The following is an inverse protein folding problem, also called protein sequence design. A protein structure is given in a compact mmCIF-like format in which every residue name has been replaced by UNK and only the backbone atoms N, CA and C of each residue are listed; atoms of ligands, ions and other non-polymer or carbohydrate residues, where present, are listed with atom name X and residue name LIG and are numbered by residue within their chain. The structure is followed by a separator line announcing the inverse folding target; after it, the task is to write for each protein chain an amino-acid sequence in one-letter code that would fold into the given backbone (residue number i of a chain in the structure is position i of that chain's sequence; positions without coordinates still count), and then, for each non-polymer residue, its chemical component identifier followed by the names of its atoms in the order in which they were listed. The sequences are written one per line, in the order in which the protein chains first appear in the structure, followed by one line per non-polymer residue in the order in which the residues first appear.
data_IF_564075234872
#
_entry.id   IF_564075234872
#
_cell.length_a   1.000
_cell.length_b   1.000
_cell.length_c   1.000
_cell.angle_alpha   90.00
_cell.angle_beta   90.00
_cell.angle_gamma   90.00
#
_symmetry.space_group_name_H-M   'P 1'
#
loop_
_entity.id
_entity.type
_entity.pdbx_description
1 polymer ?
#
# COMPACT_ATOMS: atom_id res chain seq x y z
N UNK A 1 45.39 -26.45 67.44
CA UNK A 1 45.14 -27.00 65.93
C UNK A 1 43.89 -26.18 65.34
N UNK A 2 44.29 -25.57 64.59
CA UNK A 2 43.25 -24.83 63.82
C UNK A 2 43.54 -24.75 62.41
N UNK A 3 42.53 -25.58 61.76
CA UNK A 3 42.07 -26.30 60.38
C UNK A 3 41.73 -24.94 59.63
N UNK A 4 42.77 -24.01 58.91
CA UNK A 4 41.69 -23.08 57.82
C UNK A 4 41.05 -23.62 57.01
N UNK A 5 39.91 -23.54 56.44
CA UNK A 5 39.16 -24.13 55.02
C UNK A 5 39.45 -22.98 54.24
N UNK A 6 39.72 -23.06 53.20
CA UNK A 6 39.85 -22.08 52.36
C UNK A 6 39.05 -22.61 51.16
N UNK A 7 37.30 -21.85 50.80
CA UNK A 7 36.90 -22.24 50.06
C UNK A 7 37.09 -21.25 48.51
N UNK A 8 37.55 -22.03 48.14
CA UNK A 8 37.44 -21.62 46.45
C UNK A 8 36.12 -21.58 45.34
N UNK A 9 36.15 -20.16 45.48
CA UNK A 9 34.70 -19.81 44.44
C UNK A 9 34.96 -20.30 42.93
N UNK A 10 34.42 -21.21 42.12
CA UNK A 10 34.81 -21.10 41.02
C UNK A 10 33.84 -20.67 40.03
N UNK A 11 34.49 -19.01 39.54
CA UNK A 11 33.79 -18.58 38.74
C UNK A 11 33.65 -19.05 37.39
N UNK A 12 32.52 -19.37 37.09
CA UNK A 12 32.15 -19.81 35.31
C UNK A 12 32.18 -18.41 34.52
N UNK A 13 32.81 -18.26 33.63
CA UNK A 13 32.64 -17.57 32.57
C UNK A 13 31.65 -17.95 31.95
N UNK A 14 30.41 -17.14 31.56
CA UNK A 14 29.34 -17.47 30.65
C UNK A 14 30.00 -16.60 29.02
N UNK A 15 30.52 -17.43 28.04
CA UNK A 15 31.07 -16.91 27.21
C UNK A 15 29.91 -16.92 26.39
N UNK A 16 29.39 -15.86 26.11
CA UNK A 16 27.84 -14.87 25.25
C UNK A 16 29.02 -14.97 23.73
N UNK A 17 27.92 -16.19 23.06
CA UNK A 17 28.66 -16.17 21.54
C UNK A 17 27.52 -14.82 21.25
N UNK A 18 27.54 -14.12 20.50
CA UNK A 18 26.83 -13.13 19.87
C UNK A 18 26.95 -13.88 18.37
N UNK A 19 25.88 -14.48 17.96
CA UNK A 19 25.43 -14.73 16.91
C UNK A 19 25.53 -13.31 16.06
N UNK A 20 26.55 -13.06 15.12
CA UNK A 20 25.82 -12.36 13.95
C UNK A 20 25.14 -12.35 13.07
N UNK A 21 23.75 -11.87 13.15
CA UNK A 21 22.58 -11.86 11.93
C UNK A 21 23.65 -11.81 10.77
N UNK A 22 23.09 -12.88 9.74
CA UNK A 22 23.48 -12.40 8.51
C UNK A 22 22.64 -10.99 7.90
N UNK A 23 23.61 -10.41 6.86
CA UNK A 23 23.32 -9.35 6.53
C UNK A 23 21.69 -9.75 5.57
N UNK A 24 20.43 -8.98 5.80
CA UNK A 24 19.74 -9.63 4.97
C UNK A 24 20.32 -9.69 3.26
N UNK A 25 19.82 -10.55 2.88
CA UNK A 25 19.86 -10.97 1.32
C UNK A 25 19.01 -10.31 0.48
N UNK A 26 19.66 -9.06 -0.06
CA UNK A 26 18.57 -8.23 -0.92
C UNK A 26 18.33 -9.33 -2.20
N UNK A 27 17.56 -9.90 -2.27
CA UNK A 27 16.92 -10.58 -3.85
C UNK A 27 17.07 -9.33 -4.82
N UNK A 28 17.51 -9.43 -5.53
CA UNK A 28 17.77 -9.34 -7.42
C UNK A 28 16.26 -8.55 -7.65
N UNK A 29 16.31 -7.38 -8.08
CA UNK A 29 15.44 -6.45 -8.41
C UNK A 29 15.25 -6.01 -9.74
N UNK A 30 14.38 -5.67 -10.27
CA UNK A 30 14.05 -5.33 -11.74
C UNK A 30 13.14 -4.09 -11.45
N UNK A 31 12.79 -3.35 -12.96
CA UNK A 31 11.85 -2.21 -13.11
C UNK A 31 10.89 -2.63 -14.04
N UNK A 32 9.37 -2.77 -13.31
CA UNK A 32 8.38 -2.87 -14.59
C UNK A 32 7.83 -1.67 -15.11
N UNK A 33 7.75 -1.74 -16.87
CA UNK A 33 7.38 -0.26 -17.28
C UNK A 33 6.28 -0.77 -17.82
N UNK A 34 5.14 0.13 -18.04
CA UNK A 34 4.74 -0.48 -18.97
C UNK A 34 3.06 1.28 -19.67
N UNK A 35 2.59 0.76 -20.88
CA UNK A 35 1.42 1.64 -21.10
C UNK A 35 0.03 1.17 -20.93
N UNK A 36 -0.65 1.45 -20.54
CA UNK A 36 -2.02 1.32 -20.50
C UNK A 36 -2.62 2.43 -21.53
N UNK A 37 -3.63 1.43 -22.42
CA UNK A 37 -4.53 2.02 -23.12
C UNK A 37 -5.59 1.89 -23.11
N UNK A 38 -6.87 2.79 -23.45
CA UNK A 38 -8.29 2.59 -22.99
C UNK A 38 -9.14 3.41 -24.84
N UNK A 39 -9.92 2.51 -24.83
CA UNK A 39 -10.94 3.23 -26.06
C UNK A 39 -11.55 4.75 -25.32
N UNK A 40 -11.55 5.69 -26.17
CA UNK A 40 -12.46 7.03 -25.74
C UNK A 40 -11.45 8.11 -24.92
N UNK A 41 -11.94 8.98 -24.32
CA UNK A 41 -11.74 10.16 -24.16
C UNK A 41 -12.16 9.41 -21.65
N UNK A 42 -10.99 8.81 -21.54
CA UNK A 42 -11.29 7.96 -19.98
C UNK A 42 -9.72 8.76 -19.16
N UNK A 43 -10.08 9.67 -18.16
CA UNK A 43 -9.13 9.70 -17.19
C UNK A 43 -8.15 8.50 -16.97
N UNK A 44 -6.72 8.69 -17.21
CA UNK A 44 -5.86 7.30 -17.23
C UNK A 44 -5.64 7.67 -15.57
N UNK A 45 -5.57 8.82 -15.27
CA UNK A 45 -4.79 8.93 -14.02
C UNK A 45 -5.71 8.36 -12.43
N UNK A 46 -7.23 8.57 -12.69
CA UNK A 46 -7.60 7.44 -11.56
C UNK A 46 -7.57 5.81 -11.95
N UNK A 47 -6.33 5.11 -12.35
CA UNK A 47 -6.22 4.16 -12.75
C UNK A 47 -4.89 3.69 -11.58
N UNK A 48 -4.95 2.65 -11.41
CA UNK A 48 -3.62 2.01 -10.65
C UNK A 48 -3.19 0.72 -11.65
N UNK A 49 -2.10 0.32 -11.59
CA UNK A 49 -1.37 -0.50 -11.94
C UNK A 49 -0.81 -1.53 -10.95
N UNK A 50 -0.68 -2.47 -11.09
CA UNK A 50 -0.26 -3.30 -9.21
C UNK A 50 -0.28 -4.62 -9.58
N UNK A 51 0.77 -5.23 -9.22
CA UNK A 51 1.07 -6.56 -9.37
C UNK A 51 0.66 -7.58 -8.43
N UNK A 52 0.26 -8.87 -8.39
CA UNK A 52 -0.20 -10.17 -7.92
C UNK A 52 0.94 -10.99 -8.22
N UNK A 53 0.83 -11.66 -6.79
CA UNK A 53 1.94 -12.77 -7.25
C UNK A 53 0.89 -14.28 -7.55
N UNK A 54 1.77 -14.75 -8.09
CA UNK A 54 1.36 -15.67 -9.31
C UNK A 54 0.87 -17.19 -8.06
N UNK A 55 1.30 -16.84 -6.59
CA UNK A 55 1.27 -17.33 -5.34
C UNK A 55 0.43 -16.80 -4.05
N UNK A 56 -0.65 -17.11 -4.40
CA UNK A 56 -1.69 -16.22 -3.03
C UNK A 56 -0.81 -16.20 -1.79
N UNK A 57 -0.19 -17.42 -1.60
CA UNK A 57 0.36 -17.54 -0.36
C UNK A 57 1.15 -16.55 -0.02
N UNK A 58 2.09 -15.94 -0.93
CA UNK A 58 2.71 -14.52 -0.50
C UNK A 58 2.79 -13.87 -0.08
N UNK A 59 3.14 -13.64 1.24
CA UNK A 59 2.95 -12.06 2.39
C UNK A 59 4.14 -10.95 1.93
N UNK A 60 3.55 -10.22 1.46
CA UNK A 60 4.80 -9.07 1.80
C UNK A 60 4.01 -7.89 3.45
N UNK A 61 5.73 -7.89 3.92
CA UNK A 61 5.44 -6.86 5.05
C UNK A 61 4.69 -5.85 4.16
N UNK A 62 3.89 -4.88 5.39
CA UNK A 62 3.21 -3.90 5.11
C UNK A 62 4.20 -2.68 5.12
N UNK A 63 4.21 -1.65 4.70
CA UNK A 63 5.40 -0.22 5.15
C UNK A 63 4.89 0.52 6.08
N UNK A 64 5.78 0.67 7.07
CA UNK A 64 5.57 0.65 8.55
C UNK A 64 5.19 2.24 8.32
N UNK A 65 5.62 3.10 7.65
CA UNK A 65 4.87 4.86 7.28
C UNK A 65 3.24 4.38 7.11
N UNK A 66 2.40 5.44 8.06
CA UNK A 66 1.49 6.09 7.60
C UNK A 66 1.05 7.01 6.66
N UNK A 67 0.17 6.25 5.14
CA UNK A 67 -0.38 7.46 4.32
C UNK A 67 -1.48 8.32 4.71
N UNK A 68 -1.02 9.63 4.72
CA UNK A 68 -1.64 10.59 4.87
C UNK A 68 -2.58 11.06 3.85
N UNK A 69 -4.50 10.66 4.31
CA UNK A 69 -5.02 11.87 3.36
C UNK A 69 -5.56 12.87 4.02
N UNK A 70 -5.50 14.19 3.49
CA UNK A 70 -6.21 15.61 4.00
C UNK A 70 -7.47 15.34 3.84
N UNK A 71 -8.40 16.08 4.78
CA UNK A 71 -9.84 16.51 4.23
C UNK A 71 -10.01 18.12 4.79
N UNK A 72 -9.84 19.02 3.21
CA UNK A 72 -9.91 20.24 3.42
C UNK A 72 -10.78 20.85 2.12
N UNK A 73 -11.38 21.74 2.43
CA UNK A 73 -12.33 22.03 1.15
C UNK A 73 -13.62 21.18 0.98
N UNK A 74 -14.18 20.71 2.12
CA UNK A 74 -14.92 19.29 1.68
C UNK A 74 -14.85 18.29 0.62
N UNK A 75 -13.24 17.99 0.69
CA UNK A 75 -12.82 17.20 -0.24
C UNK A 75 -11.48 16.33 0.45
N UNK A 76 -11.47 14.73 -0.11
CA UNK A 76 -10.37 13.74 0.45
C UNK A 76 -9.36 13.87 -0.77
N UNK A 77 -8.07 14.53 -0.14
CA UNK A 77 -7.08 14.77 -0.84
C UNK A 77 -5.41 13.97 -0.39
N UNK A 78 -5.62 13.31 -1.52
CA UNK A 78 -6.01 12.93 -3.25
C UNK A 78 -6.88 12.04 -2.98
N UNK A 79 -7.54 12.18 -3.93
CA UNK A 79 -8.96 10.92 -3.57
C UNK A 79 -9.06 10.18 -3.87
N UNK A 80 -7.84 9.46 -4.62
CA UNK A 80 -6.91 8.07 -5.03
C UNK A 80 -5.97 7.81 -4.08
N UNK A 81 -6.13 7.12 -3.24
CA UNK A 81 -4.78 6.72 -2.42
C UNK A 81 -4.62 5.66 -2.31
N UNK A 82 -3.22 5.26 -2.59
CA UNK A 82 -2.81 3.63 -3.62
C UNK A 82 -2.22 3.28 -1.82
N UNK A 83 -2.27 1.95 -1.18
CA UNK A 83 -1.86 1.06 -0.38
C UNK A 83 -1.15 -0.30 -0.46
N UNK A 84 -0.69 -0.49 0.42
CA UNK A 84 -0.88 -2.17 0.11
C UNK A 84 -0.90 -2.89 1.73
N UNK A 85 -1.61 -3.78 1.33
CA UNK A 85 -2.33 -4.71 3.02
C UNK A 85 -1.99 -4.63 3.71
N UNK A 86 -2.38 -4.51 4.76
CA UNK A 86 -1.63 -4.00 6.20
C UNK A 86 -1.24 -2.57 6.46
N UNK A 87 -1.22 -1.96 5.98
CA UNK A 87 -0.84 -0.31 5.87
C UNK A 87 -1.93 0.25 6.18
N UNK A 88 -1.83 1.35 7.08
CA UNK A 88 -2.47 2.64 7.61
C UNK A 88 -2.21 3.82 7.34
N UNK A 89 -3.73 4.19 6.89
CA UNK A 89 -3.93 5.98 6.95
C UNK A 89 -4.31 6.26 7.72
N UNK A 90 -3.86 7.77 7.67
CA UNK A 90 -4.43 8.76 8.49
C UNK A 90 -4.90 9.75 7.89
N UNK A 91 -6.35 9.76 8.69
CA UNK A 91 -7.08 10.84 7.84
C UNK A 91 -7.14 12.32 8.69
N UNK A 92 -6.47 13.75 8.54
CA UNK A 92 -5.99 14.80 8.98
C UNK A 92 -7.46 15.90 8.35
N UNK A 93 -8.45 16.03 9.50
CA UNK A 93 -9.15 16.91 8.70
C UNK A 93 -8.28 18.52 8.98
N UNK A 94 -7.83 19.13 8.12
CA UNK A 94 -6.87 19.67 7.06
C UNK A 94 -7.49 21.39 7.34
N UNK A 95 -8.57 21.60 7.64
CA UNK A 95 -9.24 23.05 7.40
C UNK A 95 -8.57 23.74 7.55
N UNK A 96 -9.30 25.03 7.38
CA UNK A 96 -8.53 26.40 7.67
C UNK A 96 -9.20 26.64 9.03
N UNK A 97 -10.88 26.30 9.15
CA UNK A 97 -12.19 26.90 9.84
C UNK A 97 -12.34 25.82 10.75
N UNK A 98 -13.23 26.05 11.29
CA UNK A 98 -13.68 25.15 12.49
C UNK A 98 -14.90 24.36 12.28
N UNK A 99 -14.64 23.78 11.21
CA UNK A 99 -15.53 22.67 10.07
C UNK A 99 -14.96 20.88 10.66
N UNK A 100 -15.89 20.13 11.34
CA UNK A 100 -15.63 18.97 11.53
C UNK A 100 -15.95 18.47 10.65
N UNK A 101 -15.22 16.80 10.18
CA UNK A 101 -15.79 16.12 9.18
C UNK A 101 -15.54 14.70 10.30
N UNK A 102 -16.25 13.73 9.00
CA UNK A 102 -16.27 11.97 9.49
C UNK A 102 -15.56 11.13 8.39
N UNK A 103 -14.98 10.40 8.22
CA UNK A 103 -14.81 9.31 7.24
C UNK A 103 -14.77 8.17 7.41
N UNK A 104 -16.25 8.03 6.97
CA UNK A 104 -16.68 6.30 6.95
C UNK A 104 -16.83 5.84 5.60
N UNK A 105 -16.90 4.16 5.73
CA UNK A 105 -16.84 3.40 4.95
C UNK A 105 -18.04 2.49 5.15
N UNK A 106 -18.95 1.64 3.93
CA UNK A 106 -19.56 0.99 3.85
C UNK A 106 -18.86 -0.31 3.03
N UNK A 107 -17.92 -0.40 2.58
CA UNK A 107 -17.06 -1.24 1.47
C UNK A 107 -16.65 -2.36 1.96
N UNK A 108 -17.36 -3.54 1.52
CA UNK A 108 -17.35 -4.77 2.32
C UNK A 108 -15.63 -5.36 2.45
N UNK A 109 -14.68 -4.74 1.47
CA UNK A 109 -13.24 -4.52 2.13
C UNK A 109 -12.79 -4.19 3.45
N UNK A 110 -13.56 -3.36 3.91
CA UNK A 110 -13.25 -2.31 5.34
C UNK A 110 -14.45 -1.66 5.53
N UNK A 111 -15.01 -1.71 6.81
CA UNK A 111 -16.30 -1.16 7.34
C UNK A 111 -15.92 0.06 8.36
N UNK A 112 -15.83 0.65 8.28
CA UNK A 112 -15.52 1.70 9.96
C UNK A 112 -16.39 2.97 9.80
N UNK A 113 -16.69 3.28 10.77
CA UNK A 113 -16.77 5.23 10.47
C UNK A 113 -15.94 5.63 11.85
N UNK A 114 -15.43 6.67 11.92
CA UNK A 114 -14.27 7.41 12.76
C UNK A 114 -14.98 7.95 13.54
N UNK A 115 -16.68 8.98 13.00
CA UNK A 115 -17.06 9.99 13.96
C UNK A 115 -16.70 10.96 13.21
N UNK A 116 -17.49 12.13 14.00
CA UNK A 116 -16.89 13.21 13.70
C UNK A 116 -15.67 14.16 14.63
N UNK A 117 -14.83 14.85 14.03
CA UNK A 117 -13.36 14.92 14.61
C UNK A 117 -13.28 16.61 13.97
N UNK A 118 -13.08 17.65 15.08
CA UNK A 118 -12.73 18.82 14.54
C UNK A 118 -11.40 19.37 13.34
N UNK A 119 -10.67 20.40 12.79
CA UNK A 119 -9.83 20.74 12.31
C UNK A 119 -8.51 20.46 13.12
N UNK A 120 -7.74 20.02 12.38
CA UNK A 120 -6.48 19.82 13.46
C UNK A 120 -6.21 18.55 13.73
N UNK A 121 -7.54 17.86 14.09
CA UNK A 121 -7.31 16.34 14.55
C UNK A 121 -7.23 15.48 13.47
N UNK A 122 -6.75 14.18 13.53
CA UNK A 122 -6.40 13.07 12.70
C UNK A 122 -6.99 11.54 13.34
N UNK A 123 -7.49 11.06 12.42
CA UNK A 123 -7.99 9.06 13.15
C UNK A 123 -7.39 8.43 12.03
N UNK A 124 -6.99 7.27 12.44
CA UNK A 124 -6.31 6.37 11.44
C UNK A 124 -6.81 4.95 11.26
N UNK A 125 -6.66 4.20 10.36
CA UNK A 125 -7.20 3.03 9.83
C UNK A 125 -6.20 1.96 9.30
N UNK A 126 -5.94 0.96 9.73
CA UNK A 126 -5.37 -0.24 8.80
C UNK A 126 -6.08 -0.96 8.09
N UNK A 127 -5.47 -1.20 6.90
CA UNK A 127 -6.54 -1.87 6.12
C UNK A 127 -6.02 -3.36 5.98
N UNK A 128 -6.30 -4.08 6.15
CA UNK A 128 -6.33 -5.73 5.94
C UNK A 128 -6.84 -6.60 5.24
N UNK A 129 -7.51 -6.28 3.99
CA UNK A 129 -7.76 -6.76 2.85
C UNK A 129 -7.17 -6.06 1.37
N UNK A 130 -6.98 -6.52 0.52
CA UNK A 130 -7.05 -6.13 -1.03
C UNK A 130 -8.14 -5.57 -1.18
N UNK A 131 -8.63 -4.48 -2.00
CA UNK A 131 -9.28 -3.64 -3.03
C UNK A 131 -9.71 -2.00 -2.64
N UNK A 132 -10.72 -2.02 -3.49
CA UNK A 132 -10.70 -0.51 -3.34
C UNK A 132 -12.07 -0.66 -1.88
N UNK A 133 -11.46 0.62 -1.05
CA UNK A 133 -12.89 1.11 0.29
C UNK A 133 -12.79 2.31 -0.16
N UNK A 134 -13.94 2.45 -0.64
CA UNK A 134 -14.90 3.84 -0.96
C UNK A 134 -14.90 4.57 0.37
N UNK A 135 -14.47 6.42 0.29
CA UNK A 135 -14.87 7.20 1.58
C UNK A 135 -15.84 8.30 1.29
N UNK A 136 -16.92 8.01 2.53
CA UNK A 136 -17.73 9.06 2.63
C UNK A 136 -17.23 10.15 3.51
N UNK A 137 -18.37 11.35 3.94
CA UNK A 137 -18.53 11.93 4.91
C UNK A 137 -20.08 12.25 4.85
N UNK A 138 -20.22 12.32 6.23
CA UNK A 138 -21.87 12.32 6.30
C UNK A 138 -22.89 13.35 6.43
N UNK A 139 -22.06 14.29 6.50
CA UNK A 139 -22.31 15.75 6.38
C UNK A 139 -21.98 16.70 4.98
N UNK A 140 -21.27 16.09 4.16
CA UNK A 140 -20.95 16.27 3.01
C UNK A 140 -21.05 15.49 1.92
N UNK A 141 -21.96 15.42 1.30
CA UNK A 141 -22.81 14.45 0.53
C UNK A 141 -21.80 14.76 -0.76
N UNK A 142 -20.87 15.20 -1.34
CA UNK A 142 -20.36 15.19 -2.30
C UNK A 142 -19.00 14.92 -1.87
N UNK A 143 -18.50 14.73 -0.88
CA UNK A 143 -17.23 14.65 -0.61
C UNK A 143 -16.98 12.97 -0.09
N UNK A 144 -16.02 12.39 -1.61
CA UNK A 144 -15.65 11.42 -1.72
C UNK A 144 -14.15 10.80 -1.64
N UNK A 145 -14.19 9.64 -1.99
CA UNK A 145 -12.83 9.20 -2.04
C UNK A 145 -12.81 7.63 -1.91
N UNK A 146 -11.42 7.31 -2.28
CA UNK A 146 -11.07 5.74 -2.46
C UNK A 146 -9.93 5.36 -2.01
N UNK A 147 -9.54 4.49 -0.91
CA UNK A 147 -7.92 3.79 -0.67
C UNK A 147 -8.41 2.18 -1.70
N UNK A 148 -7.49 2.31 -2.61
CA UNK A 148 -7.39 1.38 -2.98
C UNK A 148 -5.85 0.56 -2.51
N UNK A 149 -6.69 -0.49 -2.18
CA UNK A 149 -5.71 -1.21 -1.23
C UNK A 149 -5.27 -2.48 -2.34
N UNK A 150 -3.90 -2.30 -2.78
CA UNK A 150 -2.91 -3.42 -3.34
C UNK A 150 -2.49 -4.56 -2.57
N UNK A 151 -2.58 -5.93 -3.60
CA UNK A 151 -2.28 -7.28 -2.47
C UNK A 151 -1.25 -7.30 -2.23
N UNK A 152 -0.25 -6.32 -2.67
CA UNK A 152 1.70 -6.18 -2.68
C UNK A 152 1.78 -5.19 -2.87
N UNK A 153 2.98 -4.54 -2.23
CA UNK A 153 3.26 -3.61 -2.45
C UNK A 153 3.87 -2.67 -3.66
N UNK A 154 3.97 -3.66 -4.38
CA UNK A 154 4.07 -3.29 -5.85
C UNK A 154 3.18 -2.95 -7.14
N UNK A 155 3.08 -1.44 -7.08
CA UNK A 155 1.60 -0.70 -7.33
C UNK A 155 2.34 1.23 -7.89
N UNK A 156 1.58 1.44 -9.03
CA UNK A 156 1.79 2.68 -9.50
C UNK A 156 0.49 3.40 -9.71
N UNK A 157 0.55 4.97 -9.93
CA UNK A 157 -0.93 5.32 -10.48
C UNK A 157 -0.04 5.21 -12.10
N UNK A 158 -1.54 5.61 -13.13
CA UNK A 158 -1.23 5.57 -14.37
C UNK A 158 -1.06 6.62 -14.84
N UNK A 159 0.19 7.61 -15.23
CA UNK A 159 -0.30 8.69 -15.59
C UNK A 159 -1.02 8.96 -16.89
N UNK A 160 -1.31 10.30 -17.23
CA UNK A 160 -1.96 10.97 -17.96
C UNK A 160 -1.83 10.56 -19.66
N UNK A 161 -0.42 10.58 -19.98
CA UNK A 161 -0.21 10.05 -21.25
C UNK A 161 -0.81 8.16 -21.47
N UNK A 162 -0.86 7.43 -20.38
CA UNK A 162 -1.37 6.13 -20.01
C UNK A 162 -0.18 5.53 -19.44
N UNK A 163 1.34 5.88 -19.30
CA UNK A 163 2.83 5.15 -18.90
C UNK A 163 2.44 5.04 -17.29
N UNK A 164 3.01 4.11 -16.64
CA UNK A 164 3.72 3.59 -15.55
C UNK A 164 4.22 2.77 -15.41
N UNK A 165 5.01 2.88 -14.00
CA UNK A 165 6.25 2.52 -13.83
C UNK A 165 6.44 1.75 -12.43
N UNK A 166 6.51 0.85 -12.00
CA UNK A 166 6.70 0.08 -10.50
C UNK A 166 8.26 -0.04 -10.71
N UNK A 167 9.02 -0.21 -9.77
CA UNK A 167 10.01 -0.13 -8.64
C UNK A 167 10.67 -1.24 -7.91
N UNK A 168 11.89 -1.98 -8.03
CA UNK A 168 12.16 -2.47 -6.74
C UNK A 168 11.52 -3.85 -7.02
N UNK A 169 10.79 -4.42 -8.16
CA UNK A 169 10.37 -5.34 -7.77
C UNK A 169 11.31 -6.56 -7.76
N UNK A 170 11.02 -7.84 -6.87
CA UNK A 170 11.71 -8.83 -7.01
C UNK A 170 11.78 -9.66 -8.24
N UNK A 171 13.16 -10.55 -8.51
CA UNK A 171 12.69 -11.12 -9.44
C UNK A 171 11.88 -12.52 -9.63
N UNK A 172 11.34 -12.53 -10.66
CA UNK A 172 10.06 -13.87 -10.90
C UNK A 172 9.25 -13.42 -11.86
N UNK A 173 8.15 -14.16 -11.61
CA UNK A 173 6.95 -13.98 -12.23
C UNK A 173 5.85 -13.75 -11.57
N UNK A 174 5.48 -12.82 -12.16
CA UNK A 174 4.21 -11.54 -11.88
C UNK A 174 2.86 -11.53 -12.36
N UNK A 175 1.65 -11.77 -12.44
CA UNK A 175 0.57 -10.70 -13.05
C UNK A 175 0.45 -9.20 -12.68
N UNK A 176 0.46 -8.77 -14.16
CA UNK A 176 0.19 -6.96 -13.82
C UNK A 176 -1.18 -7.21 -14.31
N UNK A 177 -1.93 -6.31 -13.41
CA UNK A 177 -3.36 -5.64 -13.16
C UNK A 177 -3.76 -4.41 -12.98
N UNK A 178 -4.53 -4.03 -13.97
CA UNK A 178 -4.79 -2.51 -13.87
C UNK A 178 -6.40 -2.51 -13.09
N UNK A 179 -6.83 -1.63 -12.45
CA UNK A 179 -7.91 -1.04 -11.89
C UNK A 179 -8.37 0.00 -12.08
N UNK A 180 -9.48 0.63 -12.27
CA UNK A 180 -9.90 2.08 -12.20
C UNK A 180 -11.00 2.22 -11.44
N UNK A 181 -11.06 3.77 -11.13
CA UNK A 181 -11.97 4.34 -9.96
C UNK A 181 -13.49 4.16 -10.45
N UNK A 182 -13.84 4.26 -11.83
CA UNK A 182 -14.93 4.36 -12.75
C UNK A 182 -15.67 2.81 -13.20
N UNK A 183 -14.88 2.16 -13.12
CA UNK A 183 -15.36 0.73 -13.08
C UNK A 183 -16.25 0.52 -14.54
N UNK A 184 -15.77 1.63 -15.93
CA UNK A 184 -15.83 1.72 -17.43
C UNK A 184 -15.56 0.46 -18.37
N UNK A 185 -14.23 0.08 -17.55
CA UNK A 185 -13.62 -1.29 -18.28
C UNK A 185 -13.68 -2.65 -17.47
N UNK A 186 -13.33 -3.33 -18.17
CA UNK A 186 -12.77 -4.95 -17.73
C UNK A 186 -11.52 -4.24 -17.28
N UNK A 187 -10.92 -5.26 -15.94
CA UNK A 187 -9.38 -5.33 -15.73
C UNK A 187 -8.99 -5.58 -16.18
N UNK A 188 -7.61 -4.93 -16.72
CA UNK A 188 -6.57 -6.21 -17.59
C UNK A 188 -5.34 -6.31 -17.15
N UNK A 189 -4.98 -7.76 -17.61
CA UNK A 189 -4.19 -8.80 -16.58
C UNK A 189 -3.24 -8.78 -17.71
N UNK A 190 -2.12 -9.00 -17.29
CA UNK A 190 -0.57 -9.42 -18.27
C UNK A 190 0.22 -10.36 -17.34
N UNK A 191 0.35 -11.37 -17.86
CA UNK A 191 1.95 -12.07 -17.18
C UNK A 191 3.47 -11.58 -17.21
N UNK A 192 4.05 -11.11 -16.70
CA UNK A 192 5.63 -10.71 -16.80
C UNK A 192 6.48 -11.33 -16.03
N UNK A 193 7.48 -11.83 -16.78
CA UNK A 193 8.73 -12.48 -15.87
C UNK A 193 9.68 -11.14 -15.62
N UNK A 194 10.29 -10.68 -13.92
CA UNK A 194 11.00 -9.73 -13.64
C UNK A 194 12.32 -10.16 -13.60
N UNK A 195 13.44 -9.80 -14.16
CA UNK A 195 15.42 -10.53 -14.32
C UNK A 195 15.77 -9.32 -13.12
N UNK A 196 16.64 -9.88 -12.49
CA UNK A 196 17.28 -8.82 -11.87
C UNK A 196 18.19 -8.11 -12.56
N UNK A 197 17.92 -6.61 -12.18
CA UNK A 197 18.89 -5.42 -12.56
C UNK A 197 18.54 -4.87 -13.78
N UNK A 198 17.25 -5.89 -14.48
CA UNK A 198 16.45 -5.35 -15.84
C UNK A 198 15.06 -4.61 -15.96
N UNK A 199 14.35 -4.16 -16.69
CA UNK A 199 13.31 -4.20 -16.60
C UNK A 199 12.63 -4.68 -18.10
N UNK A 200 11.74 -4.86 -16.99
CA UNK A 200 10.43 -5.64 -18.30
C UNK A 200 9.21 -5.03 -18.68
N UNK A 201 8.53 -5.25 -19.43
CA UNK A 201 7.50 -4.00 -20.29
C UNK A 201 6.52 -4.77 -20.54
N UNK A 202 5.25 -4.29 -20.31
CA UNK A 202 3.96 -4.44 -19.97
C UNK A 202 3.39 -3.95 -20.92
N UNK A 203 2.09 -3.91 -22.01
CA UNK A 203 0.99 -2.82 -22.18
C UNK A 203 -0.57 -3.53 -21.84
N UNK A 204 -1.22 -2.72 -21.84
CA UNK A 204 -2.67 -3.09 -20.97
C UNK A 204 -3.52 -2.50 -21.68
N UNK A 205 -4.46 -2.85 -22.91
CA UNK A 205 -5.43 -2.64 -23.41
C UNK A 205 -7.08 -2.78 -22.59
N UNK A 206 -7.48 -1.58 -22.35
CA UNK A 206 -8.82 -1.26 -21.28
C UNK A 206 -9.77 -1.61 -22.31
N UNK A 207 -10.46 -3.15 -22.61
CA UNK A 207 -11.69 -3.27 -23.12
C UNK A 207 -13.48 -2.34 -22.21
N UNK A 208 -13.63 -1.87 -23.33
CA UNK A 208 -15.10 -1.53 -21.83
C UNK A 208 -16.02 -2.81 -21.94
N UNK A 209 -16.66 -2.77 -20.70
CA UNK A 209 -17.82 -3.43 -20.07
C UNK A 209 -19.05 -3.95 -21.35
#
# INVERSE_FOLDING_TARGET
MGRTFFLFIAVALLSVSSALAAPPTTQPSGTITGKVTAAGDVPLSEMVVYLESPDPSTKFPAPAEPVQVSQKGAKFAPALTIISVGQTVNFLNDEDKMIEHNVFSNTPAKRFDLGMYPAGQSRSVTFDKPGPVFLYCSIHRYMDGVVYVSPTPFFSRVNSDGTCRIENVPQGKWIVTTWQRRRRFKEASEPVKVEGGQSATVNLELRRK
#
